data_IF_555273105728
#
_entry.id   IF_555273105728
#
_cell.length_a   1.000
_cell.length_b   1.000
_cell.length_c   1.000
_cell.angle_alpha   90.00
_cell.angle_beta   90.00
_cell.angle_gamma   90.00
#
_symmetry.space_group_name_H-M   'P 1'
#
loop_
_entity.id
_entity.type
_entity.pdbx_description
1 polymer ?
#
# COMPACT_ATOMS: atom_id res chain seq x y z
N UNK A 1 -5.18 -6.49 -4.86
CA UNK A 1 -6.28 -6.67 -4.57
C UNK A 1 -6.78 -7.13 -3.37
N UNK A 2 -8.16 -6.81 -2.90
CA UNK A 2 -9.00 -7.32 -2.25
C UNK A 2 -10.25 -7.46 -2.13
N UNK A 3 -10.46 -8.83 -1.56
CA UNK A 3 -12.32 -9.20 -1.96
C UNK A 3 -13.08 -8.69 -0.80
N UNK A 4 -14.03 -9.09 -1.30
CA UNK A 4 -15.27 -8.98 0.37
C UNK A 4 -15.04 -10.80 0.96
N UNK A 5 -14.76 -11.83 0.29
CA UNK A 5 -14.41 -13.16 1.30
C UNK A 5 -13.30 -12.82 2.42
N UNK A 6 -12.48 -11.99 2.35
CA UNK A 6 -11.03 -11.31 2.66
C UNK A 6 -11.51 -10.42 4.48
N UNK A 7 -12.93 -9.55 4.26
CA UNK A 7 -13.33 -8.34 5.02
C UNK A 7 -12.57 -7.34 4.64
N UNK A 8 -13.33 -6.29 5.58
CA UNK A 8 -12.28 -4.90 5.27
C UNK A 8 -11.60 -4.81 3.78
N UNK A 9 -12.50 -4.87 2.87
CA UNK A 9 -12.45 -4.21 1.42
C UNK A 9 -12.93 -3.14 1.04
N UNK A 10 -13.01 -2.50 1.48
CA UNK A 10 -13.95 -0.82 1.30
C UNK A 10 -13.35 0.09 1.96
N UNK A 11 -13.24 1.33 2.56
CA UNK A 11 -12.53 1.93 3.55
C UNK A 11 -13.80 1.86 4.29
N UNK A 12 -14.86 2.25 4.20
CA UNK A 12 -15.67 2.19 5.17
C UNK A 12 -15.92 0.86 5.74
N UNK A 13 -15.76 -0.16 5.46
CA UNK A 13 -15.75 -2.05 5.93
C UNK A 13 -14.33 -2.09 6.75
N UNK A 14 -13.44 -1.34 6.96
CA UNK A 14 -12.09 -1.51 7.04
C UNK A 14 -12.13 -0.21 8.14
N UNK A 15 -12.99 0.93 8.35
CA UNK A 15 -13.09 1.68 9.27
C UNK A 15 -14.02 0.81 10.22
N UNK A 16 -14.90 0.24 9.92
CA UNK A 16 -16.26 -0.11 11.22
C UNK A 16 -15.53 -1.69 11.73
N UNK A 17 -14.37 -2.60 10.73
CA UNK A 17 -14.04 -3.62 11.41
C UNK A 17 -12.85 -3.33 12.62
N UNK A 18 -12.08 -1.84 12.42
CA UNK A 18 -11.04 -1.36 13.07
C UNK A 18 -12.32 -0.86 14.71
N UNK A 19 -12.74 -0.09 14.44
CA UNK A 19 -13.85 0.05 15.65
C UNK A 19 -13.85 -0.93 16.50
N UNK A 20 -14.77 -1.92 15.68
CA UNK A 20 -15.21 -3.08 16.30
C UNK A 20 -14.47 -3.94 16.99
N UNK A 21 -13.46 -3.74 16.33
CA UNK A 21 -11.66 -5.17 17.15
C UNK A 21 -11.44 -3.85 18.16
N UNK A 22 -11.83 -3.01 18.21
CA UNK A 22 -11.03 -2.04 19.72
C UNK A 22 -12.20 -1.34 20.44
N UNK A 23 -13.25 -1.69 20.39
CA UNK A 23 -14.69 -1.56 21.28
C UNK A 23 -14.57 -1.54 22.61
N UNK A 24 -14.22 -2.43 23.52
CA UNK A 24 -13.77 -2.32 24.98
C UNK A 24 -12.46 -1.76 25.29
N UNK A 25 -11.22 -1.47 24.56
CA UNK A 25 -10.59 -0.75 25.03
C UNK A 25 -9.16 -2.10 25.47
N UNK A 26 -9.13 -2.85 24.38
CA UNK A 26 -7.88 -3.69 24.32
C UNK A 26 -6.33 -2.88 25.15
N UNK A 27 -5.83 -4.10 25.95
CA UNK A 27 -4.73 -3.56 26.63
C UNK A 27 -3.53 -3.05 25.66
N UNK A 28 -3.48 -3.13 24.07
CA UNK A 28 -2.82 -3.35 23.28
C UNK A 28 -3.68 -2.72 21.94
N UNK A 29 -3.84 -2.13 21.50
CA UNK A 29 -5.05 -0.98 20.35
C UNK A 29 -4.26 -2.40 19.21
N UNK A 30 -5.43 -2.24 18.43
CA UNK A 30 -5.21 -3.11 16.59
C UNK A 30 -5.17 -1.93 15.96
N UNK A 31 -4.11 -2.17 15.38
CA UNK A 31 -3.96 -0.92 14.19
C UNK A 31 -3.97 -1.65 13.06
N UNK A 32 -3.93 -0.87 11.36
CA UNK A 32 -4.38 -1.23 10.48
C UNK A 32 -2.41 -1.43 9.69
N UNK A 33 -2.19 -2.25 9.27
CA UNK A 33 -1.40 -2.28 8.15
C UNK A 33 -1.87 -2.23 6.25
N UNK A 34 -1.54 -1.17 6.03
CA UNK A 34 -2.44 -0.80 4.86
C UNK A 34 -1.22 -1.46 3.63
N UNK A 35 -2.14 -2.09 2.26
CA UNK A 35 -1.34 -2.25 1.17
C UNK A 35 -1.37 -0.82 0.38
N UNK A 36 -0.84 -0.16 -0.49
CA UNK A 36 -0.78 1.21 -1.04
C UNK A 36 -2.06 0.43 -2.17
N UNK A 37 -1.91 -0.40 -3.08
CA UNK A 37 -2.82 -1.06 -3.90
C UNK A 37 -3.93 -1.76 -3.54
N UNK A 38 -4.20 -2.11 -2.37
CA UNK A 38 -5.47 -2.77 -1.67
C UNK A 38 -6.65 -1.83 -1.97
N UNK A 39 -7.75 -3.07 -2.03
CA UNK A 39 -9.13 -1.97 -2.04
C UNK A 39 -9.93 -3.12 -2.95
N UNK A 40 -10.67 -3.09 -3.05
CA UNK A 40 -12.18 -4.13 -3.76
C UNK A 40 -12.08 -3.19 -5.32
N UNK A 41 -11.97 -3.97 -6.84
CA UNK A 41 -12.28 -3.83 -7.87
C UNK A 41 -13.54 -3.78 -8.41
N UNK A 42 -14.60 -4.41 -7.59
CA UNK A 42 -15.70 -4.89 -7.28
C UNK A 42 -16.93 -3.61 -7.07
N UNK A 43 -15.75 -2.81 -6.39
CA UNK A 43 -16.68 -1.94 -5.72
C UNK A 43 -17.28 -0.92 -6.62
N UNK A 44 -18.54 -0.08 -6.74
CA UNK A 44 -19.12 0.87 -7.39
C UNK A 44 -18.65 2.09 -6.79
N UNK A 45 -18.24 2.23 -5.60
CA UNK A 45 -17.50 3.28 -5.34
C UNK A 45 -16.09 3.69 -5.87
N UNK A 46 -15.83 4.79 -6.47
CA UNK A 46 -14.37 5.14 -7.08
C UNK A 46 -13.50 5.10 -5.22
N UNK A 47 -13.56 5.58 -4.75
CA UNK A 47 -13.22 5.79 -3.37
C UNK A 47 -12.28 4.58 -3.17
N UNK A 48 -12.87 3.22 -3.06
CA UNK A 48 -12.32 1.90 -2.57
C UNK A 48 -11.30 1.17 -3.38
N UNK A 49 -11.47 2.05 -5.02
CA UNK A 49 -10.56 1.87 -5.93
C UNK A 49 -9.45 2.28 -5.94
N UNK A 50 -9.06 3.55 -5.51
CA UNK A 50 -8.11 4.88 -5.69
C UNK A 50 -6.87 4.46 -4.20
N UNK A 51 -5.68 4.09 -5.12
CA UNK A 51 -4.91 3.89 -3.76
C UNK A 51 -4.54 4.98 -2.84
N UNK A 52 -5.14 6.03 -3.19
CA UNK A 52 -4.35 7.74 -2.83
C UNK A 52 -5.78 8.14 -2.00
N UNK A 53 -7.09 7.62 -1.82
CA UNK A 53 -7.66 7.67 -1.49
C UNK A 53 -7.96 6.93 -0.31
N UNK A 54 -7.70 5.86 -0.29
CA UNK A 54 -6.79 4.84 1.10
C UNK A 54 -5.60 5.53 1.92
N UNK A 55 -4.93 6.24 1.40
CA UNK A 55 -3.78 7.06 2.13
C UNK A 55 -4.42 7.81 2.97
N UNK A 56 -5.43 8.87 2.21
CA UNK A 56 -5.82 9.99 2.63
C UNK A 56 -6.98 9.69 3.90
N UNK A 57 -7.54 8.47 3.58
CA UNK A 57 -8.30 8.37 4.50
C UNK A 57 -8.65 7.74 6.11
N UNK A 58 -7.41 7.05 5.47
CA UNK A 58 -6.56 6.06 6.66
C UNK A 58 -5.25 5.85 7.52
N UNK A 59 -4.11 6.52 6.66
CA UNK A 59 -2.66 6.08 6.87
C UNK A 59 -2.55 6.79 8.27
N UNK A 60 -3.26 7.73 8.92
CA UNK A 60 -3.36 7.83 10.52
C UNK A 60 -3.57 6.84 11.79
N UNK A 61 -4.15 6.06 10.60
CA UNK A 61 -4.58 4.63 11.71
C UNK A 61 -3.54 3.71 11.40
N UNK A 62 -2.77 3.98 10.30
CA UNK A 62 -1.91 2.71 9.85
C UNK A 62 -0.13 3.01 10.08
N UNK A 63 1.00 2.15 11.29
CA UNK A 63 1.97 2.76 11.37
C UNK A 63 2.82 2.16 9.87
N UNK A 64 2.12 1.11 9.85
CA UNK A 64 2.91 0.64 8.61
C UNK A 64 2.05 0.59 7.41
N UNK A 65 2.33 0.94 6.27
CA UNK A 65 2.29 1.26 4.91
C UNK A 65 2.96 -0.10 3.97
N UNK A 66 2.39 -1.07 3.66
CA UNK A 66 3.10 -1.83 2.50
C UNK A 66 3.20 -1.26 0.84
N UNK A 67 4.30 -0.54 0.40
CA UNK A 67 4.81 0.09 -0.81
C UNK A 67 5.18 -0.76 -1.64
N UNK A 68 4.68 -0.96 -3.24
CA UNK A 68 5.15 -1.85 -4.21
C UNK A 68 4.71 -0.99 -5.66
N UNK A 69 5.19 -1.11 -6.73
CA UNK A 69 4.63 -0.68 -7.90
C UNK A 69 3.52 -1.69 -8.23
N UNK A 70 2.69 -1.02 -8.78
CA UNK A 70 1.15 -1.41 -9.22
C UNK A 70 0.66 -0.41 -11.02
N UNK A 71 -0.25 -1.55 -11.02
CA UNK A 71 -1.29 -0.93 -12.33
C UNK A 71 -2.33 -0.53 -11.78
N UNK A 72 -3.35 -0.42 -12.37
CA UNK A 72 -5.01 -0.05 -12.23
C UNK A 72 -5.71 -1.19 -11.76
N UNK A 73 -5.63 -2.48 -12.19
CA UNK A 73 -5.71 -4.05 -12.22
C UNK A 73 -5.77 -4.27 -11.25
N UNK A 74 -4.69 -3.57 -10.38
CA UNK A 74 -4.36 -4.00 -8.75
C UNK A 74 -3.67 -5.32 -8.60
N UNK A 75 -3.12 -6.04 -9.81
CA UNK A 75 -2.75 -7.31 -10.09
C UNK A 75 -1.08 -7.39 -9.96
N UNK A 76 -0.81 -6.61 -9.69
CA UNK A 76 1.15 -6.27 -10.25
C UNK A 76 1.65 -6.16 -8.05
N UNK A 77 2.73 -6.52 -7.84
CA UNK A 77 3.48 -6.50 -6.82
C UNK A 77 4.62 -6.44 -7.32
N UNK A 78 5.25 -5.22 -8.23
CA UNK A 78 6.27 -5.30 -8.49
C UNK A 78 7.44 -4.17 -7.99
N UNK A 79 8.71 -4.41 -8.63
CA UNK A 79 9.67 -3.64 -7.81
C UNK A 79 9.35 -1.69 -8.48
N UNK A 80 9.99 -0.99 -7.84
CA UNK A 80 10.34 0.46 -8.41
C UNK A 80 11.51 0.36 -8.96
N UNK A 81 11.29 -0.30 -10.67
CA UNK A 81 12.15 -0.33 -11.62
C UNK A 81 11.89 0.82 -12.56
N UNK A 82 12.91 1.16 -13.30
CA UNK A 82 12.66 2.27 -14.20
C UNK A 82 11.48 1.88 -15.33
N UNK A 83 11.45 0.57 -15.90
CA UNK A 83 10.62 -0.05 -16.83
C UNK A 83 9.02 0.13 -16.03
N UNK A 84 9.21 -0.80 -14.91
CA UNK A 84 7.55 -0.49 -14.16
C UNK A 84 7.33 0.47 -13.43
N UNK A 85 8.14 1.89 -13.09
CA UNK A 85 7.91 3.11 -12.81
C UNK A 85 6.97 3.89 -13.96
N UNK A 86 7.60 3.73 -15.19
CA UNK A 86 6.97 3.85 -16.08
C UNK A 86 5.69 3.88 -16.68
N UNK A 87 5.28 2.06 -16.06
CA UNK A 87 3.58 1.97 -16.26
C UNK A 87 2.65 2.01 -15.40
N UNK A 88 3.23 2.07 -14.17
CA UNK A 88 3.15 2.06 -12.86
C UNK A 88 2.01 2.96 -12.77
N UNK A 89 1.00 3.25 -11.16
CA UNK A 89 0.43 4.39 -10.74
C UNK A 89 1.20 4.85 -9.65
N UNK A 90 1.58 4.21 -8.96
CA UNK A 90 2.40 4.24 -7.80
C UNK A 90 3.45 5.38 -7.37
N UNK A 91 3.09 7.01 -7.33
CA UNK A 91 4.65 7.58 -7.26
C UNK A 91 4.67 7.52 -5.64
N UNK A 92 6.18 8.00 -5.48
CA UNK A 92 6.58 8.66 -3.75
C UNK A 92 5.84 9.69 -3.40
N UNK A 93 6.38 10.61 -4.31
CA UNK A 93 5.50 12.36 -4.21
C UNK A 93 3.66 12.01 -3.65
N UNK A 94 3.17 11.37 -4.86
CA UNK A 94 1.92 11.16 -4.45
C UNK A 94 1.13 10.45 -3.49
N UNK A 95 2.55 9.36 -2.94
CA UNK A 95 2.05 8.27 -1.63
C UNK A 95 2.20 9.71 -0.27
N UNK A 96 3.18 10.44 -0.61
CA UNK A 96 3.91 11.02 0.60
C UNK A 96 2.65 11.94 0.78
N UNK A 97 2.19 12.74 -0.50
CA UNK A 97 1.19 14.18 -0.40
C UNK A 97 -0.04 13.41 0.26
N UNK A 98 -0.23 12.07 -0.25
CA UNK A 98 -1.68 11.52 0.67
C UNK A 98 -1.60 11.13 2.24
N UNK A 99 -0.28 10.20 2.81
CA UNK A 99 -0.34 10.52 3.92
C UNK A 99 -0.06 11.51 5.22
N UNK A 100 0.70 12.98 4.40
CA UNK A 100 0.26 14.07 4.96
C UNK A 100 -0.93 14.01 5.25
N UNK A 101 -1.94 14.27 3.94
CA UNK A 101 -3.30 14.93 4.33
C UNK A 101 -4.05 14.27 5.06
N UNK A 102 -3.57 12.87 5.63
CA UNK A 102 -4.30 12.17 6.10
C UNK A 102 -4.35 12.43 7.37
N UNK A 103 -3.43 12.99 8.17
CA UNK A 103 -3.09 13.53 8.91
C UNK A 103 -1.82 13.04 10.66
N UNK A 104 -1.19 11.86 9.94
CA UNK A 104 -0.36 10.80 10.06
C UNK A 104 1.08 11.67 10.96
N UNK A 105 1.34 11.26 11.31
CA UNK A 105 2.43 12.31 12.06
C UNK A 105 3.95 11.36 11.63
N UNK A 106 4.00 10.05 11.89
CA UNK A 106 4.56 8.63 11.64
C UNK A 106 4.31 7.56 10.64
N UNK A 107 4.49 7.15 9.65
CA UNK A 107 4.45 5.81 8.88
C UNK A 107 5.85 5.48 8.38
N UNK A 108 5.85 3.88 8.57
CA UNK A 108 6.97 3.19 8.65
C UNK A 108 6.44 2.47 6.56
N UNK A 109 6.90 2.89 5.68
CA UNK A 109 7.23 2.47 4.21
C UNK A 109 7.84 1.10 4.06
N UNK A 110 7.10 0.29 4.02
CA UNK A 110 7.64 -1.01 3.92
C UNK A 110 7.74 -2.03 2.33
N UNK A 111 8.76 -2.31 1.96
CA UNK A 111 8.46 -2.46 0.41
C UNK A 111 7.76 -4.19 0.25
N UNK A 112 6.99 -4.45 -0.51
CA UNK A 112 5.99 -5.86 -0.32
C UNK A 112 6.22 -6.05 -1.88
N UNK A 113 7.14 -6.86 -2.43
CA UNK A 113 7.69 -6.83 -3.64
C UNK A 113 8.16 -8.41 -3.77
N UNK A 114 7.33 -8.97 -4.93
CA UNK A 114 7.71 -10.17 -5.38
C UNK A 114 8.14 -10.75 -6.57
N UNK A 115 8.73 -11.85 -6.67
CA UNK A 115 8.99 -12.34 -8.31
C UNK A 115 8.44 -14.04 -8.44
N UNK A 116 8.57 -13.41 -9.59
CA UNK A 116 8.49 -15.00 -10.26
C UNK A 116 9.41 -16.04 -9.98
N UNK A 117 9.09 -17.54 -9.71
CA UNK A 117 10.23 -18.56 -9.43
C UNK A 117 10.46 -18.63 -10.60
N UNK A 118 10.60 -17.94 -12.08
CA UNK A 118 11.00 -18.22 -13.56
C UNK A 118 12.33 -17.45 -13.56
N UNK A 119 13.17 -18.81 -14.73
CA UNK A 119 14.02 -17.96 -15.55
C UNK A 119 13.50 -16.88 -16.29
N UNK A 120 14.11 -15.83 -16.49
CA UNK A 120 15.10 -14.94 -15.97
C UNK A 120 14.75 -14.36 -14.43
N UNK A 121 13.49 -13.74 -13.96
CA UNK A 121 13.18 -13.46 -13.11
C UNK A 121 13.92 -13.37 -11.67
N UNK A 122 13.88 -14.93 -11.32
CA UNK A 122 14.22 -15.19 -10.41
C UNK A 122 15.93 -14.66 -9.46
N UNK A 123 16.62 -14.35 -10.99
CA UNK A 123 17.95 -13.88 -10.53
C UNK A 123 18.23 -12.33 -10.63
N UNK A 124 16.74 -11.75 -10.42
CA UNK A 124 16.44 -10.13 -10.81
C UNK A 124 16.60 -9.71 -9.25
N UNK A 125 15.90 -10.45 -8.17
CA UNK A 125 15.60 -10.17 -7.17
C UNK A 125 16.14 -9.33 -6.15
N UNK A 126 17.58 -9.40 -6.12
CA UNK A 126 18.44 -8.21 -5.39
C UNK A 126 18.75 -7.05 -5.89
N UNK A 127 18.87 -7.52 -7.31
CA UNK A 127 18.83 -5.99 -8.09
C UNK A 127 17.72 -4.61 -8.23
N UNK A 128 16.50 -5.70 -8.57
CA UNK A 128 15.42 -4.89 -7.85
C UNK A 128 14.87 -4.40 -6.87
N UNK A 129 15.38 -4.99 -5.89
CA UNK A 129 15.36 -4.00 -4.52
C UNK A 129 16.23 -3.39 -4.09
N UNK A 130 17.16 -3.59 -4.60
CA UNK A 130 18.48 -2.21 -4.60
C UNK A 130 17.81 -1.12 -5.17
N UNK A 131 17.57 -1.57 -6.40
CA UNK A 131 16.99 -0.06 -7.68
C UNK A 131 15.78 0.26 -6.94
N UNK A 132 14.77 -0.84 -5.85
CA UNK A 132 13.54 0.10 -5.27
C UNK A 132 13.68 0.86 -4.40
N UNK A 133 14.55 0.64 -3.56
CA UNK A 133 15.15 1.83 -2.26
C UNK A 133 15.94 2.80 -2.87
N UNK A 134 17.01 2.52 -3.85
CA UNK A 134 17.37 3.61 -4.57
C UNK A 134 16.51 4.79 -4.84
N UNK A 135 15.55 3.99 -5.36
CA UNK A 135 14.53 4.89 -6.13
C UNK A 135 13.21 5.70 -5.06
N UNK A 136 13.17 5.07 -3.74
CA UNK A 136 12.50 5.67 -2.70
C UNK A 136 13.56 6.84 -1.94
N UNK A 137 14.83 6.42 -2.09
CA UNK A 137 15.69 6.90 -1.00
C UNK A 137 16.03 8.14 -1.87
N UNK A 138 14.86 8.44 -2.60
CA UNK A 138 15.43 10.29 -3.02
C UNK A 138 14.77 11.04 -2.98
N UNK A 139 13.52 10.70 -1.95
CA UNK A 139 12.43 11.25 -1.64
C UNK A 139 12.42 10.63 0.43
N UNK A 140 12.98 9.70 0.43
CA UNK A 140 13.06 9.44 2.14
C UNK A 140 14.08 9.52 2.68
N UNK A 141 14.62 10.73 3.12
CA UNK A 141 16.07 10.49 3.13
C UNK A 141 16.92 10.00 4.81
N UNK A 142 15.31 9.72 5.82
CA UNK A 142 15.72 9.24 7.36
C UNK A 142 14.67 8.10 7.64
#
# INVERSE_FOLDING_TARGET
MSVQREMACTIDSTKELLERLNEDGLPIPIRLCLGVDHGDLASRNPRDRDPYTWLRELAHLSPVVHIKQSTKDKSARWPFTEEYNEIGIISPLRVMEAIEASGAEEVVLLLEISHRERYPIEYQVIDDLKKSVEYWRKYIKE
#
